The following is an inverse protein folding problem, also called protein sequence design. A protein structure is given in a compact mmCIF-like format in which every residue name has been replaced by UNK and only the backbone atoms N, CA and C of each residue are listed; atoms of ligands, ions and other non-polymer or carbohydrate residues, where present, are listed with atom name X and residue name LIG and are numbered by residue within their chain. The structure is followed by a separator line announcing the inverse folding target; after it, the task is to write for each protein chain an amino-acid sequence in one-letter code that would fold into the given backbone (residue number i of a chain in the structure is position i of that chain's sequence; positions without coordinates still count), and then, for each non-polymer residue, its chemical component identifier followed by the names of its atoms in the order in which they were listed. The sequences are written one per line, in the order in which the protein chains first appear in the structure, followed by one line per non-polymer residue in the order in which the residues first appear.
data_IF_371616262203
#
_entry.id   IF_371616262203
#
_cell.length_a   1.000
_cell.length_b   1.000
_cell.length_c   1.000
_cell.angle_alpha   90.00
_cell.angle_beta   90.00
_cell.angle_gamma   90.00
#
_symmetry.space_group_name_H-M   'P 1'
#
loop_
_entity.id
_entity.type
_entity.pdbx_description
1 polymer ?
#
# COMPACT_ATOMS: atom_id res chain seq x y z
N UNK A 1 -43.10 11.53 -73.17
CA UNK A 1 -42.80 12.88 -72.15
C UNK A 1 -41.82 12.13 -71.48
N UNK A 2 -40.28 12.49 -71.23
CA UNK A 2 -39.42 11.97 -70.46
C UNK A 2 -39.24 13.49 -69.81
N UNK A 3 -38.92 12.91 -68.41
CA UNK A 3 -38.54 14.00 -67.08
C UNK A 3 -37.54 13.40 -66.90
N UNK A 4 -36.35 14.29 -67.18
CA UNK A 4 -34.79 14.03 -66.30
C UNK A 4 -35.49 14.77 -65.29
N UNK A 5 -34.36 13.54 -63.99
CA UNK A 5 -34.08 14.24 -62.56
C UNK A 5 -33.13 14.55 -62.48
N UNK A 6 -32.70 15.74 -62.32
CA UNK A 6 -31.30 15.92 -61.83
C UNK A 6 -30.58 15.56 -60.37
N UNK A 7 -29.95 14.70 -59.84
CA UNK A 7 -29.14 14.77 -58.98
C UNK A 7 -28.33 15.60 -58.29
N UNK A 8 -28.46 16.19 -57.94
CA UNK A 8 -27.53 17.59 -56.88
C UNK A 8 -26.39 16.59 -55.69
N UNK A 9 -25.31 16.61 -56.57
CA UNK A 9 -24.19 16.22 -55.83
C UNK A 9 -24.02 17.21 -54.45
N UNK A 10 -24.24 17.00 -53.38
CA UNK A 10 -24.18 17.86 -51.78
C UNK A 10 -22.57 17.01 -51.98
N UNK A 11 -21.51 17.42 -52.44
CA UNK A 11 -20.23 17.26 -51.59
C UNK A 11 -19.83 17.45 -50.19
N UNK A 12 -20.36 16.75 -48.88
CA UNK A 12 -19.93 17.09 -47.76
C UNK A 12 -18.17 17.58 -47.43
N UNK A 13 -18.07 18.59 -47.18
CA UNK A 13 -16.51 19.46 -46.43
C UNK A 13 -16.65 19.13 -45.44
N UNK A 14 -16.39 18.04 -44.77
CA UNK A 14 -15.86 17.71 -43.06
C UNK A 14 -14.87 16.77 -43.45
N UNK A 15 -13.35 17.18 -43.50
CA UNK A 15 -12.09 17.05 -42.70
C UNK A 15 -11.26 18.03 -43.07
N UNK A 16 -11.08 19.36 -42.63
CA UNK A 16 -9.95 19.97 -42.22
C UNK A 16 -9.74 20.80 -41.17
N UNK A 17 -10.40 20.21 -40.08
CA UNK A 17 -9.59 20.75 -38.60
C UNK A 17 -9.05 20.85 -37.82
N UNK A 18 -8.70 19.07 -37.72
CA UNK A 18 -7.99 18.59 -36.38
C UNK A 18 -6.19 18.55 -37.03
N UNK A 19 -6.06 18.97 -38.31
CA UNK A 19 -4.59 18.70 -38.61
C UNK A 19 -3.61 19.79 -38.63
N UNK A 20 -4.61 21.32 -38.32
CA UNK A 20 -3.90 22.51 -38.40
C UNK A 20 -3.19 22.86 -37.23
N UNK A 21 -3.48 22.29 -36.07
CA UNK A 21 -2.62 23.00 -34.85
C UNK A 21 -1.97 22.27 -34.29
N UNK A 22 -1.80 20.83 -35.06
CA UNK A 22 -0.23 20.06 -34.98
C UNK A 22 1.18 20.82 -35.67
N UNK A 23 0.72 21.57 -36.62
CA UNK A 23 1.93 21.75 -37.75
C UNK A 23 2.61 22.76 -37.30
N UNK A 24 2.17 23.50 -36.13
CA UNK A 24 2.79 24.65 -35.54
C UNK A 24 3.65 24.80 -34.46
N UNK A 25 3.82 23.57 -33.76
CA UNK A 25 4.65 23.83 -32.30
C UNK A 25 5.81 22.86 -32.90
N UNK A 26 6.92 23.55 -33.21
CA UNK A 26 8.20 23.14 -33.38
C UNK A 26 8.69 23.21 -32.22
N UNK A 27 8.91 21.60 -31.33
CA UNK A 27 9.90 21.74 -30.20
C UNK A 27 11.07 21.65 -30.67
N UNK A 28 12.32 22.43 -29.85
CA UNK A 28 13.48 22.03 -29.70
C UNK A 28 14.23 20.43 -29.71
N UNK A 29 14.77 19.71 -30.42
CA UNK A 29 15.04 18.58 -30.28
C UNK A 29 16.31 18.58 -29.09
N UNK A 30 16.60 19.67 -28.57
CA UNK A 30 17.57 19.33 -27.61
C UNK A 30 16.29 18.88 -26.12
N UNK A 31 15.61 19.51 -26.17
CA UNK A 31 14.55 19.35 -25.01
C UNK A 31 13.71 18.20 -24.61
N UNK A 32 14.22 17.23 -25.95
CA UNK A 32 14.01 16.00 -25.70
C UNK A 32 15.22 14.65 -25.43
N UNK A 33 15.50 15.40 -25.08
CA UNK A 33 17.33 14.58 -24.16
C UNK A 33 16.64 13.93 -23.09
N UNK A 34 17.57 12.52 -22.71
CA UNK A 34 17.06 11.85 -21.13
C UNK A 34 17.47 12.46 -19.70
N UNK A 35 18.02 13.29 -20.20
CA UNK A 35 18.28 14.50 -18.87
C UNK A 35 17.49 15.26 -18.60
N UNK A 36 16.52 16.07 -18.93
CA UNK A 36 14.67 16.17 -18.85
C UNK A 36 13.89 15.13 -18.78
N UNK A 37 14.42 13.63 -18.68
CA UNK A 37 13.59 12.95 -18.04
C UNK A 37 13.93 12.40 -16.32
N UNK A 38 12.62 13.24 -15.66
CA UNK A 38 12.65 13.03 -14.41
C UNK A 38 11.66 11.68 -13.99
N UNK A 39 12.45 10.52 -13.16
CA UNK A 39 11.31 9.51 -12.88
C UNK A 39 10.41 9.58 -12.36
N UNK A 40 8.82 9.87 -12.58
CA UNK A 40 7.24 10.07 -11.55
C UNK A 40 7.23 8.77 -10.76
N UNK A 41 7.61 9.44 -9.46
CA UNK A 41 7.15 8.70 -8.22
C UNK A 41 5.51 8.28 -8.50
N UNK A 42 5.15 7.67 -8.46
CA UNK A 42 3.62 7.16 -8.82
C UNK A 42 3.51 7.20 -7.06
N UNK A 43 2.15 8.13 -7.36
CA UNK A 43 1.12 8.49 -5.86
C UNK A 43 0.67 7.22 -5.73
N UNK A 44 0.96 6.57 -5.04
CA UNK A 44 0.48 5.16 -4.68
C UNK A 44 -0.94 5.35 -3.45
N UNK A 45 -1.63 4.21 -3.77
CA UNK A 45 -3.31 4.83 -3.27
C UNK A 45 -2.70 4.20 -1.76
N UNK A 46 -3.18 4.68 -0.93
CA UNK A 46 -2.99 4.25 0.67
C UNK A 46 -4.30 3.94 1.19
N UNK A 47 -4.42 3.23 2.08
CA UNK A 47 -5.22 2.66 3.16
C UNK A 47 -4.83 3.11 5.23
N UNK A 48 -5.67 3.04 5.81
CA UNK A 48 -5.79 3.21 7.59
C UNK A 48 -5.58 2.35 8.08
N UNK A 49 -4.95 2.45 9.05
CA UNK A 49 -5.41 1.63 10.26
C UNK A 49 -6.64 1.76 11.20
N UNK A 50 -7.33 1.53 11.66
CA UNK A 50 -8.44 1.52 12.54
C UNK A 50 -7.98 1.29 13.60
N UNK A 51 -7.78 2.32 14.89
CA UNK A 51 -7.65 1.99 16.18
C UNK A 51 -8.61 2.26 16.99
N UNK A 52 -9.83 1.37 16.62
CA UNK A 52 -10.79 1.23 17.11
C UNK A 52 -11.59 -0.06 17.56
N UNK A 53 -13.26 -0.12 17.95
CA UNK A 53 -13.64 -1.26 18.08
C UNK A 53 -14.57 -1.49 17.28
N UNK A 54 -14.85 -2.51 16.51
CA UNK A 54 -14.40 -2.74 15.51
C UNK A 54 -13.00 -1.85 14.98
N UNK A 55 -11.55 -2.86 15.04
CA UNK A 55 -10.32 -2.38 14.96
C UNK A 55 -9.71 -3.34 13.10
N UNK A 56 -9.27 -2.88 12.72
CA UNK A 56 -8.99 -3.27 11.30
C UNK A 56 -8.04 -2.39 10.21
N UNK A 57 -8.38 -2.47 9.24
CA UNK A 57 -7.35 -1.63 8.03
C UNK A 57 -9.18 -1.30 6.68
N UNK A 58 -8.99 0.14 6.80
CA UNK A 58 -9.59 0.83 5.80
C UNK A 58 -8.99 2.05 4.63
N UNK A 59 -9.61 1.25 3.21
CA UNK A 59 -9.65 1.52 2.63
C UNK A 59 -10.28 2.04 1.95
N UNK A 60 -10.20 3.87 1.78
CA UNK A 60 -10.97 4.77 1.58
C UNK A 60 -11.20 4.78 -0.35
N UNK A 61 -13.08 4.76 -0.50
CA UNK A 61 -12.93 4.28 -2.07
C UNK A 61 -12.39 4.78 -2.96
N UNK A 62 -12.28 6.14 -2.64
CA UNK A 62 -11.08 6.19 -3.97
C UNK A 62 -9.96 6.40 -4.18
N UNK A 63 -9.38 5.38 -2.98
CA UNK A 63 -7.80 4.78 -2.91
C UNK A 63 -8.42 3.42 -3.55
N UNK A 64 -9.42 3.07 -3.16
CA UNK A 64 -9.81 1.26 -3.78
C UNK A 64 -9.86 1.46 -4.87
N UNK A 65 -10.42 2.65 -5.58
CA UNK A 65 -10.90 2.74 -7.12
C UNK A 65 -9.07 3.15 -8.17
N UNK A 66 -8.55 3.68 -7.08
CA UNK A 66 -7.35 3.83 -7.83
C UNK A 66 -6.43 2.74 -7.76
N UNK A 67 -6.57 2.01 -6.64
CA UNK A 67 -5.92 0.19 -6.84
C UNK A 67 -6.28 -0.31 -7.71
N UNK A 68 -7.41 -0.09 -8.70
CA UNK A 68 -8.38 -1.22 -9.40
C UNK A 68 -8.51 -2.32 -8.82
N UNK A 69 -9.75 -1.97 -7.16
CA UNK A 69 -10.23 -2.94 -6.51
C UNK A 69 -11.72 -3.58 -7.61
N UNK A 70 -10.98 -4.88 -7.76
CA UNK A 70 -12.29 -5.71 -8.31
C UNK A 70 -13.30 -6.28 -7.65
N UNK A 71 -14.61 -5.75 -8.40
CA UNK A 71 -15.19 -6.41 -7.43
C UNK A 71 -15.90 -5.24 -5.84
N UNK A 72 -16.25 -4.12 -6.34
CA UNK A 72 -16.51 -3.35 -5.29
C UNK A 72 -18.07 -2.81 -5.08
N UNK A 73 -18.73 -3.55 -4.74
CA UNK A 73 -19.97 -3.45 -4.22
C UNK A 73 -20.33 -2.36 -3.21
N UNK A 74 -21.44 -1.59 -3.93
CA UNK A 74 -21.52 -0.47 -2.65
C UNK A 74 -22.20 -0.82 -1.69
N UNK A 75 -22.68 -2.11 -1.83
CA UNK A 75 -23.17 -2.33 -0.10
C UNK A 75 -22.13 -3.06 0.64
N UNK A 76 -21.40 -3.37 0.21
CA UNK A 76 -19.47 -3.91 1.08
C UNK A 76 -19.22 -2.80 1.60
N UNK A 77 -19.50 -1.44 1.16
CA UNK A 77 -18.77 -0.14 1.22
C UNK A 77 -18.68 0.09 3.37
N UNK A 78 -18.12 0.41 3.87
CA UNK A 78 -18.76 0.80 5.16
C UNK A 78 -18.18 2.28 5.25
N UNK A 79 -19.01 2.72 6.20
CA UNK A 79 -19.09 4.53 6.73
C UNK A 79 -18.12 4.53 7.69
N UNK A 80 -16.96 5.09 7.82
CA UNK A 80 -16.43 5.29 9.56
C UNK A 80 -16.01 6.67 9.19
N UNK A 81 -15.94 7.28 10.28
CA UNK A 81 -15.53 8.97 10.97
C UNK A 81 -13.69 8.71 11.33
N UNK A 82 -13.44 9.34 10.65
CA UNK A 82 -11.67 9.18 10.36
C UNK A 82 -11.64 10.55 11.66
N UNK A 83 -10.37 10.29 11.89
CA UNK A 83 -9.61 11.11 13.29
C UNK A 83 -9.87 12.79 12.64
N UNK A 84 -10.66 13.62 13.17
CA UNK A 84 -11.08 14.92 12.69
C UNK A 84 -12.68 15.18 12.33
N UNK A 85 -13.28 14.41 12.23
CA UNK A 85 -14.45 14.04 12.21
C UNK A 85 -15.06 14.09 11.10
N UNK A 86 -14.48 13.85 9.92
CA UNK A 86 -14.50 13.45 8.38
C UNK A 86 -15.05 12.21 8.06
N UNK A 87 -16.56 12.10 7.54
CA UNK A 87 -17.24 10.32 7.67
C UNK A 87 -16.47 10.31 6.11
N UNK A 88 -16.18 8.70 6.00
CA UNK A 88 -15.43 8.54 4.55
C UNK A 88 -15.88 7.18 4.66
N UNK A 89 -16.39 6.67 3.41
CA UNK A 89 -17.22 5.78 2.87
C UNK A 89 -16.07 4.69 2.28
N UNK A 90 -15.74 3.87 2.60
CA UNK A 90 -14.85 2.47 1.93
C UNK A 90 -14.55 1.25 2.29
N UNK A 91 -13.27 0.28 2.14
CA UNK A 91 -13.61 -1.13 2.64
C UNK A 91 -13.33 -0.98 3.94
N UNK A 92 -13.70 -1.99 4.84
CA UNK A 92 -13.06 -2.33 5.92
C UNK A 92 -12.62 -3.67 6.51
N UNK A 93 -11.65 -3.58 6.70
CA UNK A 93 -11.05 -5.53 6.62
C UNK A 93 -10.61 -5.76 7.92
N UNK A 94 -11.40 -6.72 8.72
CA UNK A 94 -10.80 -6.67 10.46
C UNK A 94 -10.33 -8.27 10.26
N UNK A 95 -10.48 -8.90 9.22
CA UNK A 95 -9.82 -10.07 8.41
C UNK A 95 -8.94 -9.65 6.94
N UNK A 96 -7.69 -10.35 7.09
CA UNK A 96 -7.38 -9.86 5.60
C UNK A 96 -6.29 -11.16 5.42
N UNK A 97 -5.99 -11.40 4.29
CA UNK A 97 -5.34 -12.40 3.46
C UNK A 97 -4.10 -11.31 2.45
N UNK A 98 -3.23 -11.31 2.35
CA UNK A 98 -2.40 -10.10 2.03
C UNK A 98 -0.90 -10.74 2.38
N UNK A 99 -0.38 -10.04 0.64
CA UNK A 99 0.89 -10.18 0.17
C UNK A 99 1.77 -8.96 0.67
N UNK A 100 3.12 -9.16 1.79
CA UNK A 100 3.59 -7.41 1.55
C UNK A 100 4.84 -7.77 0.89
N UNK A 101 5.04 -6.62 -0.17
CA UNK A 101 5.74 -6.69 -0.99
C UNK A 101 6.59 -6.11 -0.35
N UNK A 102 6.86 -5.01 0.19
CA UNK A 102 7.94 -4.89 0.94
C UNK A 102 7.79 -3.41 2.17
N UNK A 103 8.51 -3.17 3.14
CA UNK A 103 8.13 -2.18 4.12
C UNK A 103 9.51 -1.42 4.39
N UNK A 104 8.73 0.04 5.46
CA UNK A 104 9.93 0.87 5.16
C UNK A 104 10.63 0.16 6.72
N UNK A 105 11.99 0.65 6.97
CA UNK A 105 12.30 0.66 8.12
C UNK A 105 11.95 0.92 9.54
N UNK A 106 11.41 1.06 10.61
CA UNK A 106 10.88 1.76 11.78
C UNK A 106 11.54 2.94 12.19
N UNK A 107 10.49 4.20 11.44
CA UNK A 107 11.47 5.78 12.18
C UNK A 107 10.26 6.79 12.62
N UNK A 108 10.85 7.45 13.37
CA UNK A 108 10.68 8.38 14.48
C UNK A 108 9.75 9.05 13.55
N UNK A 109 8.67 10.12 14.02
CA UNK A 109 8.43 11.81 13.58
C UNK A 109 6.92 11.82 14.39
N UNK A 110 7.05 13.32 14.08
CA UNK A 110 6.32 13.99 14.99
C UNK A 110 4.28 13.56 14.87
N UNK A 111 3.89 13.81 15.72
CA UNK A 111 2.52 12.97 15.19
C UNK A 111 2.01 14.40 14.51
N UNK A 112 0.46 14.28 13.74
CA UNK A 112 0.09 15.09 12.88
C UNK A 112 -1.06 16.33 13.59
N UNK A 113 -0.62 16.31 14.91
CA UNK A 113 -1.78 17.26 15.86
C UNK A 113 -1.58 18.36 15.57
N UNK A 114 -2.34 19.28 15.38
CA UNK A 114 -2.55 21.18 14.95
C UNK A 114 -1.42 21.43 15.76
N UNK A 115 -1.16 21.54 16.91
CA UNK A 115 -0.62 22.20 18.21
C UNK A 115 1.00 22.35 17.69
N UNK A 116 1.26 21.00 16.66
CA UNK A 116 2.77 21.02 16.22
C UNK A 116 3.32 21.66 15.60
N UNK A 117 2.16 22.63 14.76
CA UNK A 117 2.63 23.34 13.89
C UNK A 117 3.11 22.60 12.81
N UNK A 118 4.61 23.19 12.14
CA UNK A 118 5.33 23.49 11.42
C UNK A 118 6.05 22.20 11.44
N UNK A 119 6.07 21.33 12.78
CA UNK A 119 6.29 20.11 13.27
C UNK A 119 5.72 19.11 12.68
N UNK A 120 4.78 19.11 12.58
CA UNK A 120 3.07 17.89 12.41
C UNK A 120 3.89 16.89 10.70
N UNK A 121 3.88 15.88 11.50
CA UNK A 121 4.48 14.83 10.80
C UNK A 121 5.97 14.74 10.05
N UNK A 122 6.45 15.71 10.53
CA UNK A 122 8.06 15.63 9.93
C UNK A 122 8.70 14.47 10.59
N UNK A 123 9.85 14.10 9.96
CA UNK A 123 10.27 12.45 9.96
C UNK A 123 11.63 12.99 10.90
N UNK A 124 11.58 12.55 11.99
CA UNK A 124 13.25 12.64 13.21
C UNK A 124 14.05 11.85 12.51
N UNK A 125 14.15 10.57 12.19
CA UNK A 125 14.87 9.42 11.65
C UNK A 125 14.38 8.00 11.89
N UNK A 126 15.41 7.04 11.63
CA UNK A 126 15.39 5.86 11.90
C UNK A 126 15.07 5.54 13.44
N UNK A 127 14.35 4.60 13.82
CA UNK A 127 13.96 4.47 15.16
C UNK A 127 15.37 3.51 15.65
N UNK A 128 16.13 2.41 15.10
CA UNK A 128 17.39 2.00 15.48
C UNK A 128 18.04 3.08 16.29
N UNK A 129 18.57 4.15 15.34
CA UNK A 129 19.27 4.95 15.20
C UNK A 129 18.99 6.41 17.00
N UNK A 130 17.28 6.67 16.70
CA UNK A 130 17.15 7.74 17.12
C UNK A 130 16.08 7.40 18.40
N UNK A 131 15.79 6.26 18.94
CA UNK A 131 14.94 5.66 19.75
C UNK A 131 15.03 6.50 21.43
N UNK A 132 16.06 6.72 21.88
CA UNK A 132 16.74 7.70 22.64
C UNK A 132 15.82 9.28 22.61
N UNK A 133 15.59 9.90 21.38
CA UNK A 133 14.63 11.12 21.40
C UNK A 133 13.29 10.78 21.36
N UNK A 134 12.80 9.71 21.54
CA UNK A 134 11.39 9.80 20.96
C UNK A 134 10.35 9.72 22.20
N UNK A 135 9.73 11.26 22.40
CA UNK A 135 9.05 11.59 23.19
C UNK A 135 7.13 11.26 23.05
N UNK A 136 6.84 10.29 23.29
CA UNK A 136 5.63 9.72 22.87
C UNK A 136 4.34 10.47 23.56
N UNK A 137 4.67 11.85 24.09
CA UNK A 137 3.79 13.02 23.46
C UNK A 137 3.85 13.46 22.12
N UNK A 138 4.45 14.02 21.74
CA UNK A 138 4.31 14.75 20.44
C UNK A 138 4.76 13.71 19.53
N UNK A 139 5.91 12.71 19.65
CA UNK A 139 5.90 11.58 18.77
C UNK A 139 5.21 10.62 18.22
N UNK A 140 5.84 10.01 17.76
CA UNK A 140 5.30 8.27 16.89
C UNK A 140 5.74 7.45 16.07
N UNK A 141 6.14 6.15 16.10
CA UNK A 141 7.08 5.39 15.57
C UNK A 141 6.11 5.40 14.58
N UNK A 142 6.24 4.91 13.36
CA UNK A 142 5.57 4.40 12.12
C UNK A 142 6.68 3.53 10.78
N UNK A 143 5.39 2.54 10.72
CA UNK A 143 6.47 2.03 9.58
C UNK A 143 5.43 1.89 8.37
N UNK A 144 5.74 2.35 7.26
CA UNK A 144 5.04 1.73 5.54
C UNK A 144 5.31 0.46 5.21
N UNK A 145 4.08 -0.33 4.75
CA UNK A 145 3.70 -1.07 4.09
C UNK A 145 3.13 -1.28 2.69
N UNK A 146 3.77 -2.11 1.98
CA UNK A 146 3.07 -2.14 0.47
C UNK A 146 2.49 -3.68 -0.03
N UNK A 147 1.12 -3.05 0.46
CA UNK A 147 0.15 -5.05 0.21
C UNK A 147 -0.65 -4.43 -0.43
N UNK A 148 -0.43 -6.32 -1.31
CA UNK A 148 -1.64 -7.02 -2.14
C UNK A 148 -2.71 -7.59 -1.34
N UNK A 149 -4.22 -7.22 -1.36
CA UNK A 149 -4.69 -8.37 -0.73
C UNK A 149 -5.60 -9.14 -1.69
N UNK A 150 -6.09 -10.53 -1.23
CA UNK A 150 -6.01 -11.61 -1.86
C UNK A 150 -7.57 -11.93 -1.36
N UNK A 151 -8.10 -12.78 -1.97
CA UNK A 151 -9.76 -13.10 -1.81
C UNK A 151 -9.21 -14.53 -1.54
N UNK A 152 -9.84 -15.90 -1.21
CA UNK A 152 -9.75 -17.02 -0.32
C UNK A 152 -9.19 -17.95 -1.56
N UNK A 153 -9.17 -17.67 -2.75
CA UNK A 153 -8.63 -18.79 -3.83
C UNK A 153 -7.28 -18.11 -4.21
N UNK A 154 -7.25 -17.25 -3.19
CA UNK A 154 -5.73 -16.60 -3.68
C UNK A 154 -5.39 -15.46 -5.14
N UNK A 155 -6.81 -15.44 -5.49
CA UNK A 155 -7.07 -14.11 -6.88
C UNK A 155 -6.30 -12.62 -5.94
N UNK A 156 -5.51 -11.95 -6.71
CA UNK A 156 -5.39 -10.14 -6.21
C UNK A 156 -7.09 -9.85 -6.11
N UNK A 157 -7.08 -9.14 -5.39
CA UNK A 157 -8.64 -7.95 -5.25
C UNK A 157 -8.13 -6.93 -5.84
N UNK A 158 -6.80 -6.76 -6.45
CA UNK A 158 -6.45 -5.08 -6.75
C UNK A 158 -5.59 -5.62 -7.82
N UNK A 159 -5.15 -4.27 -8.62
CA UNK A 159 -3.92 -4.26 -9.04
C UNK A 159 -3.02 -3.81 -9.22
N UNK A 160 -3.50 -2.52 -8.53
CA UNK A 160 -2.38 -1.78 -7.62
C UNK A 160 -1.84 -2.04 -6.06
N UNK A 161 -0.49 -2.08 -5.72
CA UNK A 161 -0.48 -1.74 -4.19
C UNK A 161 -0.81 -1.14 -3.19
N UNK A 162 -0.84 -1.08 -2.11
CA UNK A 162 -1.92 0.17 -1.20
C UNK A 162 -1.03 0.09 -0.24
N UNK A 163 -0.33 1.41 0.19
CA UNK A 163 0.44 1.93 0.68
C UNK A 163 -0.50 1.80 2.21
N UNK A 164 -0.13 1.57 3.75
CA UNK A 164 -0.73 1.53 5.10
C UNK A 164 0.53 1.89 5.42
N UNK A 165 -0.02 2.75 6.64
CA UNK A 165 1.02 3.23 7.55
C UNK A 165 0.67 2.02 8.92
N UNK A 166 1.52 1.58 9.87
CA UNK A 166 1.00 1.59 10.85
C UNK A 166 1.91 1.57 11.85
N UNK A 167 1.35 2.10 13.45
CA UNK A 167 2.12 3.24 14.00
C UNK A 167 1.98 2.48 15.72
N UNK A 168 2.95 2.82 16.45
CA UNK A 168 3.09 2.05 17.81
C UNK A 168 2.82 0.92 17.67
N UNK A 169 1.70 0.77 18.93
CA UNK A 169 1.07 -0.60 19.36
C UNK A 169 0.58 -1.11 17.81
N UNK A 170 -0.16 -0.92 17.28
CA UNK A 170 -0.63 -1.79 15.74
C UNK A 170 0.80 -1.79 15.03
N UNK A 171 2.08 -1.56 14.56
CA UNK A 171 3.01 -1.78 14.32
C UNK A 171 4.28 -2.49 14.69
N UNK A 172 4.03 -2.53 16.38
CA UNK A 172 4.71 -3.51 16.83
C UNK A 172 3.98 -5.50 17.06
N UNK A 173 3.02 -5.28 17.25
CA UNK A 173 1.75 -5.92 16.90
C UNK A 173 2.26 -6.82 15.83
N UNK A 174 2.31 -5.81 14.29
CA UNK A 174 2.31 -6.77 13.18
C UNK A 174 3.40 -7.14 12.96
N UNK A 175 4.62 -6.51 12.99
CA UNK A 175 6.23 -7.24 13.36
C UNK A 175 6.23 -8.30 14.20
N UNK A 176 5.65 -8.09 15.24
CA UNK A 176 5.96 -9.63 16.27
C UNK A 176 5.73 -10.98 15.33
N UNK A 177 3.92 -10.82 14.74
CA UNK A 177 3.54 -11.61 14.34
C UNK A 177 4.29 -11.66 12.64
N UNK A 178 4.68 -10.77 12.02
CA UNK A 178 5.25 -11.11 10.99
C UNK A 178 6.49 -11.71 11.02
N UNK A 179 7.29 -11.74 12.18
CA UNK A 179 8.57 -12.43 12.04
C UNK A 179 8.54 -13.70 12.60
N UNK A 180 7.39 -13.84 13.42
CA UNK A 180 6.98 -15.19 13.62
C UNK A 180 6.18 -16.22 12.33
N UNK A 181 5.27 -15.68 11.70
CA UNK A 181 5.27 -15.85 10.49
C UNK A 181 6.07 -16.28 9.25
N UNK A 182 7.40 -15.25 9.00
CA UNK A 182 8.03 -15.84 8.27
C UNK A 182 9.30 -16.59 8.32
N UNK A 183 9.22 -16.39 10.12
CA UNK A 183 10.37 -17.44 10.44
C UNK A 183 9.48 -19.24 10.26
N UNK A 184 8.60 -19.67 10.29
CA UNK A 184 7.90 -20.66 10.25
C UNK A 184 7.22 -21.17 8.53
N UNK A 185 7.09 -20.07 7.61
CA UNK A 185 7.61 -20.26 6.63
C UNK A 185 8.60 -20.49 5.92
N UNK A 186 9.63 -20.54 6.10
CA UNK A 186 11.45 -20.66 6.11
C UNK A 186 11.50 -22.02 6.66
N UNK A 187 10.98 -22.36 7.74
CA UNK A 187 11.23 -23.56 8.35
C UNK A 187 10.14 -23.98 7.48
N UNK A 188 9.23 -24.48 7.22
CA UNK A 188 8.07 -25.41 6.75
C UNK A 188 8.98 -25.30 4.92
N UNK A 189 9.23 -24.66 4.31
CA UNK A 189 9.41 -24.56 3.12
C UNK A 189 10.92 -25.38 2.95
N UNK A 190 11.66 -25.24 4.02
CA UNK A 190 13.39 -25.99 4.12
C UNK A 190 12.68 -27.54 4.23
N UNK A 191 12.10 -27.74 5.11
CA UNK A 191 11.13 -29.17 5.61
C UNK A 191 11.08 -29.94 3.45
N UNK A 192 9.87 -29.21 3.17
CA UNK A 192 9.10 -29.78 2.04
C UNK A 192 10.44 -29.73 0.74
N UNK A 193 11.32 -28.50 0.96
CA UNK A 193 12.44 -28.70 0.03
C UNK A 193 13.07 -30.08 0.08
N UNK A 194 13.21 -30.38 1.57
CA UNK A 194 14.18 -31.54 1.76
C UNK A 194 15.98 -30.46 1.77
N UNK A 195 15.70 -29.58 2.34
CA UNK A 195 16.72 -28.49 2.53
C UNK A 195 17.10 -27.49 3.84
N UNK A 196 18.57 -27.24 3.90
CA UNK A 196 18.74 -26.38 5.16
C UNK A 196 17.56 -25.32 5.41
N UNK A 197 16.94 -24.65 6.23
CA UNK A 197 16.57 -23.88 6.66
C UNK A 197 17.50 -22.90 7.00
N UNK A 198 17.01 -21.62 6.13
CA UNK A 198 17.71 -20.40 5.96
C UNK A 198 17.09 -18.84 5.49
N UNK A 199 17.66 -18.19 6.46
CA UNK A 199 16.90 -16.54 6.29
C UNK A 199 16.44 -16.68 4.64
N UNK A 200 15.22 -16.11 4.65
CA UNK A 200 15.20 -15.16 2.95
C UNK A 200 14.61 -14.19 2.69
N UNK A 201 15.21 -13.41 1.38
CA UNK A 201 15.33 -11.69 1.04
C UNK A 201 13.71 -11.33 0.70
N UNK A 202 13.38 -10.56 0.91
CA UNK A 202 12.02 -9.53 0.58
C UNK A 202 11.51 -10.01 -0.86
N UNK A 203 11.71 -10.40 -1.66
CA UNK A 203 11.17 -10.84 -2.68
C UNK A 203 10.42 -12.12 -2.82
N UNK A 204 11.60 -12.94 -1.63
CA UNK A 204 11.01 -14.58 -1.57
C UNK A 204 9.66 -14.24 -1.00
N UNK A 205 9.82 -13.35 0.38
CA UNK A 205 8.83 -13.07 1.55
C UNK A 205 7.30 -12.70 0.68
N UNK A 206 7.51 -11.40 -0.27
CA UNK A 206 6.75 -10.98 -1.25
C UNK A 206 5.72 -12.43 -1.89
N UNK A 207 6.12 -13.67 -1.54
CA UNK A 207 5.32 -15.03 -1.95
C UNK A 207 4.95 -15.50 -0.76
N UNK A 208 4.87 -15.02 0.05
CA UNK A 208 3.74 -15.43 1.48
C UNK A 208 2.89 -14.91 1.57
N UNK A 209 1.48 -15.18 1.68
CA UNK A 209 0.11 -15.22 2.00
C UNK A 209 -0.12 -14.99 3.65
N UNK A 210 0.28 -13.58 4.44
CA UNK A 210 -0.15 -13.75 5.90
C UNK A 210 -1.53 -13.39 5.64
N UNK A 211 -1.93 -14.33 6.89
CA UNK A 211 -3.39 -14.79 6.66
C UNK A 211 -3.66 -14.12 8.21
N UNK A 212 -4.50 -12.88 8.80
CA UNK A 212 -4.65 -12.60 9.70
C UNK A 212 -5.82 -11.99 10.19
N UNK A 213 -6.01 -11.72 11.30
CA UNK A 213 -7.21 -11.05 11.88
C UNK A 213 -6.59 -10.24 13.07
N UNK A 214 -7.26 -8.85 12.81
CA UNK A 214 -7.38 -7.71 14.14
C UNK A 214 -8.21 -7.81 14.81
N UNK A 215 -7.80 -7.19 16.07
CA UNK A 215 -8.39 -6.77 17.13
C UNK A 215 -8.56 -5.63 17.72
N UNK A 216 -9.72 -4.52 17.92
CA UNK A 216 -9.25 -3.62 18.96
C UNK A 216 -9.52 -3.91 20.75
N UNK A 217 -7.62 -3.99 20.97
CA UNK A 217 -7.41 -3.73 22.21
C UNK A 217 -7.32 -2.76 23.06
N UNK A 218 -7.59 -2.43 23.75
CA UNK A 218 -7.04 -1.15 24.91
C UNK A 218 -6.19 -1.59 25.57
N UNK A 219 -5.13 -0.02 25.26
CA UNK A 219 -3.72 0.14 25.76
C UNK A 219 -3.75 0.99 26.47
N UNK A 220 -2.62 1.17 27.62
CA UNK A 220 -2.28 2.37 28.46
C UNK A 220 -2.99 2.42 29.73
N UNK A 221 -2.48 2.91 30.53
CA UNK A 221 -2.63 3.54 32.03
C UNK A 221 -3.80 4.51 32.46
N UNK A 222 -4.69 4.30 33.14
CA UNK A 222 -5.69 5.34 33.86
C UNK A 222 -6.75 5.55 32.84
N UNK A 223 -6.60 6.87 32.47
CA UNK A 223 -7.42 7.47 32.03
C UNK A 223 -6.75 7.79 30.41
N UNK A 224 -5.70 7.55 30.01
CA UNK A 224 -5.06 7.41 28.65
C UNK A 224 -5.30 5.99 28.00
N UNK A 225 -6.33 4.76 28.36
CA UNK A 225 -6.70 4.13 27.98
C UNK A 225 -7.31 4.54 26.61
N UNK A 226 -6.82 3.79 25.23
CA UNK A 226 -7.45 4.40 24.23
C UNK A 226 -7.64 2.77 23.57
N UNK A 227 -8.19 2.58 22.54
CA UNK A 227 -8.53 1.28 21.36
C UNK A 227 -6.82 1.44 20.53
N UNK A 228 -6.35 0.08 20.66
CA UNK A 228 -4.92 -0.01 19.42
C UNK A 228 -5.47 -1.67 18.46
N UNK A 229 -5.41 -1.12 17.61
CA UNK A 229 -5.35 -2.24 16.16
C UNK A 229 -4.14 -3.57 16.75
N UNK A 230 -4.69 -4.80 16.69
CA UNK A 230 -3.42 -5.51 17.04
C UNK A 230 -3.79 -6.60 16.01
N UNK A 231 -2.95 -7.67 15.55
CA UNK A 231 -3.14 -8.78 14.90
C UNK A 231 -3.15 -9.60 16.38
N UNK A 232 -4.77 -10.21 16.28
CA UNK A 232 -5.16 -11.09 17.20
C UNK A 232 -4.98 -12.75 17.23
N UNK A 233 -5.05 -12.71 15.56
CA UNK A 233 -4.32 -14.23 15.24
C UNK A 233 -4.04 -13.98 14.04
N UNK A 234 -2.92 -15.13 13.42
CA UNK A 234 -2.84 -15.31 12.31
C UNK A 234 -2.72 -16.88 11.84
N UNK A 235 -2.74 -17.47 10.26
CA UNK A 235 -2.59 -18.95 10.47
C UNK A 235 -1.42 -18.80 10.13
N UNK A 236 -0.56 -19.63 11.08
CA UNK A 236 0.80 -20.52 10.86
C UNK A 236 0.89 -21.49 9.82
N UNK A 237 1.95 -21.57 9.07
CA UNK A 237 2.08 -22.51 8.14
C UNK A 237 2.35 -24.20 8.91
N UNK A 238 1.40 -25.09 8.29
CA UNK A 238 2.05 -26.02 8.00
C UNK A 238 2.19 -26.81 7.24
N UNK A 239 2.46 -28.55 6.95
CA UNK A 239 2.63 -29.03 5.86
C UNK A 239 1.60 -29.33 5.01
N UNK A 240 0.51 -29.09 5.64
CA UNK A 240 -1.22 -29.38 5.36
C UNK A 240 -1.50 -27.82 3.91
N UNK A 241 -1.27 -26.72 5.11
CA UNK A 241 -1.74 -25.47 4.34
C UNK A 241 -0.21 -24.61 3.78
N UNK A 242 0.54 -24.86 3.64
CA UNK A 242 1.76 -23.97 2.96
C UNK A 242 1.58 -23.77 1.64
N UNK A 243 1.13 -24.74 0.94
CA UNK A 243 0.75 -24.55 -0.46
C UNK A 243 -0.66 -23.12 -0.90
N UNK A 244 -1.20 -23.26 0.35
CA UNK A 244 -2.01 -22.50 0.09
C UNK A 244 -1.80 -20.76 0.71
N UNK A 245 -0.48 -20.55 1.41
CA UNK A 245 0.37 -19.91 2.31
C UNK A 245 1.15 -19.13 1.15
N UNK A 246 1.60 -20.00 0.22
CA UNK A 246 2.51 -19.89 -0.65
C UNK A 246 2.39 -20.16 -2.00
N UNK A 247 2.78 -18.39 -2.65
CA UNK A 247 2.21 -18.65 -4.35
C UNK A 247 2.81 -18.78 -5.48
N UNK A 248 4.29 -19.01 -4.84
CA UNK A 248 5.63 -19.67 -5.53
C UNK A 248 4.98 -21.54 -5.56
N UNK A 249 4.60 -21.93 -4.74
CA UNK A 249 3.75 -23.34 -4.90
C UNK A 249 2.64 -23.36 -6.14
N UNK A 250 2.05 -22.55 -6.10
CA UNK A 250 0.98 -22.26 -7.14
C UNK A 250 1.21 -21.57 -8.80
N UNK A 251 2.80 -21.60 -8.52
CA UNK A 251 2.81 -20.72 -10.12
C UNK A 251 2.34 -19.24 -10.41
N UNK A 252 1.55 -18.45 -9.46
CA UNK A 252 0.98 -17.37 -9.20
C UNK A 252 1.68 -16.15 -8.96
N UNK A 253 3.32 -16.11 -8.95
CA UNK A 253 4.07 -15.33 -8.88
C UNK A 253 4.62 -14.23 -9.92
N UNK A 254 4.25 -14.36 -10.85
CA UNK A 254 4.56 -13.21 -12.22
C UNK A 254 4.21 -12.15 -12.04
N UNK A 255 3.03 -11.95 -11.36
CA UNK A 255 2.50 -10.34 -11.20
C UNK A 255 3.14 -10.23 -10.03
N UNK A 256 3.12 -10.95 -9.03
CA UNK A 256 3.44 -10.28 -7.90
C UNK A 256 5.15 -9.54 -7.75
N UNK A 257 5.71 -10.23 -8.95
CA UNK A 257 7.10 -10.08 -8.80
C UNK A 257 7.00 -9.14 -9.40
N UNK A 258 6.45 -8.87 -10.52
CA UNK A 258 6.13 -7.43 -11.82
C UNK A 258 6.04 -6.56 -10.51
N UNK A 259 4.51 -6.43 -9.89
CA UNK A 259 4.51 -5.53 -8.85
C UNK A 259 5.25 -5.22 -7.77
N UNK A 260 6.22 -6.30 -7.69
CA UNK A 260 7.53 -6.01 -6.63
C UNK A 260 8.61 -4.97 -6.93
N UNK A 261 9.10 -5.47 -8.56
CA UNK A 261 9.91 -4.96 -9.39
C UNK A 261 9.33 -2.97 -9.80
N UNK A 262 8.46 -2.68 -9.84
CA UNK A 262 7.91 -1.97 -10.02
C UNK A 262 7.73 -0.64 -8.75
N UNK A 263 7.32 -1.07 -7.80
CA UNK A 263 6.83 -0.40 -6.56
C UNK A 263 7.55 -0.07 -5.08
N UNK A 264 8.23 -1.36 -5.06
CA UNK A 264 9.28 -1.56 -4.05
C UNK A 264 9.86 -0.30 -3.99
N UNK A 265 10.83 0.19 -4.93
CA UNK A 265 11.76 1.08 -5.22
C UNK A 265 11.04 2.83 -4.75
N UNK A 266 10.05 2.82 -5.10
CA UNK A 266 8.90 3.88 -5.06
C UNK A 266 7.99 3.95 -3.46
N UNK A 267 8.50 2.81 -2.85
CA UNK A 267 8.06 3.21 -1.26
C UNK A 267 9.16 3.58 -0.70
N UNK A 268 10.75 3.40 -0.44
CA UNK A 268 11.65 3.89 -0.60
C UNK A 268 11.83 5.66 -0.33
N UNK A 269 11.87 5.78 -1.97
CA UNK A 269 11.75 7.12 -2.65
C UNK A 269 10.55 8.06 -1.88
N UNK A 270 9.26 7.24 -1.63
CA UNK A 270 8.44 8.33 -0.77
C UNK A 270 8.25 8.94 0.48
N UNK A 271 9.63 8.19 1.12
CA UNK A 271 10.50 8.98 2.71
C UNK A 271 11.13 10.21 2.24
N UNK A 272 10.79 11.56 2.72
CA UNK A 272 11.63 12.66 2.56
C UNK A 272 12.95 11.93 2.73
N UNK A 273 14.00 12.50 2.23
CA UNK A 273 15.58 12.05 3.05
C UNK A 273 15.51 12.95 4.30
N UNK A 274 16.28 12.15 5.03
CA UNK A 274 16.50 12.88 6.44
C UNK A 274 17.24 13.73 6.12
N UNK A 275 16.39 14.93 5.80
CA UNK A 275 17.06 15.94 6.42
C UNK A 275 17.60 15.99 7.83
N UNK A 276 19.00 15.97 8.10
CA UNK A 276 19.76 15.94 9.21
C UNK A 276 19.04 17.58 10.03
N UNK A 277 18.46 17.47 10.63
CA UNK A 277 18.28 18.46 11.57
C UNK A 277 19.37 18.61 12.71
N UNK A 278 20.78 19.04 12.26
CA UNK A 278 21.72 19.53 12.58
C UNK A 278 21.28 20.26 14.05
N UNK A 279 21.15 19.74 15.40
CA UNK A 279 20.61 20.27 16.18
C UNK A 279 22.17 20.80 16.47
N UNK A 280 21.96 22.29 16.13
CA UNK A 280 23.51 23.87 16.47
C UNK A 280 22.63 23.62 18.21
#
# INVERSE_FOLDING_TARGET
MTKKNESVNESVNESKSESTIAAEFQFDPSLMGEEFNAPRIPRLPYGIVINDNPAGLFIPEKNALKAGWFQMEPTSLTEIELPGGEKSKGIFLTSVRMIILGSVSPYIRYKTSDELGDMRGVIVGSYSDNHHLLDKKTMEVASEYLLLFLDTNNNLLHTRPIRIRFKNVALWSLLESLEDFYMAMEMQFAQLAKTKASGKNDRWRALCIFEAQYKGTKEGEGSNKSYCCKVEQFTLPTPENFQTLFLGAMQKYAKVWEAYDMNVCALQLSLPESKQLLLS
#
